data_IF_133685495816
#
_entry.id   IF_133685495816
#
_cell.length_a   1.000
_cell.length_b   1.000
_cell.length_c   1.000
_cell.angle_alpha   90.00
_cell.angle_beta   90.00
_cell.angle_gamma   90.00
#
_symmetry.space_group_name_H-M   'P 1'
#
loop_
_entity.id
_entity.type
_entity.pdbx_description
1 polymer ?
#
# COMPACT_ATOMS: atom_id res chain seq x y z
N UNK A 1 10.26 14.92 -2.76
CA UNK A 1 9.72 14.10 -1.64
C UNK A 1 9.14 12.73 -1.63
N UNK A 2 9.28 11.91 -0.81
CA UNK A 2 9.11 10.62 -1.32
C UNK A 2 7.52 10.36 -1.66
N UNK A 3 7.30 10.15 -3.00
CA UNK A 3 5.91 9.76 -3.24
C UNK A 3 5.80 8.53 -3.09
N UNK A 4 5.69 7.86 -1.74
CA UNK A 4 5.90 7.01 -0.88
C UNK A 4 4.65 6.25 -1.57
N UNK A 5 4.89 5.37 -2.54
CA UNK A 5 3.18 4.35 -3.03
C UNK A 5 3.12 3.75 -1.52
N UNK A 6 1.75 3.08 -1.24
CA UNK A 6 1.27 2.97 0.01
C UNK A 6 0.08 1.60 -0.31
N UNK A 7 0.33 0.16 0.38
CA UNK A 7 -0.56 -0.34 0.60
C UNK A 7 -0.79 -0.55 2.02
N UNK A 8 -2.17 -0.84 2.26
CA UNK A 8 -2.89 -0.68 3.19
C UNK A 8 -4.30 -1.64 3.66
N UNK A 9 -4.39 -2.38 4.57
CA UNK A 9 -5.46 -3.52 4.38
C UNK A 9 -5.68 -4.47 5.69
N UNK A 10 -5.56 -5.65 5.77
CA UNK A 10 -6.25 -6.48 6.64
C UNK A 10 -6.03 -7.57 6.49
N UNK A 11 -5.53 -8.48 7.52
CA UNK A 11 -4.57 -10.12 7.53
C UNK A 11 -5.48 -10.62 8.44
N UNK A 12 -6.88 -11.42 7.76
CA UNK A 12 -7.88 -12.34 8.16
C UNK A 12 -7.49 -13.93 8.44
N UNK A 13 -7.46 -13.88 9.19
CA UNK A 13 -7.01 -15.14 9.75
C UNK A 13 -8.37 -16.34 10.28
N UNK A 14 -8.83 -16.91 9.33
CA UNK A 14 -10.25 -17.71 9.86
C UNK A 14 -10.23 -18.56 10.81
N UNK A 15 -11.22 -18.97 11.40
CA UNK A 15 -11.83 -19.51 13.03
C UNK A 15 -11.14 -20.94 12.80
N UNK A 16 -11.42 -21.36 11.57
CA UNK A 16 -10.90 -23.21 11.51
C UNK A 16 -9.31 -23.26 11.34
N UNK A 17 -8.76 -21.46 10.55
CA UNK A 17 -7.36 -22.20 11.12
C UNK A 17 -7.09 -21.68 12.44
N UNK A 18 -7.28 -21.11 13.26
CA UNK A 18 -6.83 -20.39 14.61
C UNK A 18 -6.84 -22.30 15.17
N UNK A 19 -8.38 -22.97 15.28
CA UNK A 19 -8.79 -24.59 15.41
C UNK A 19 -7.47 -25.40 15.48
N UNK A 20 -7.24 -25.28 14.15
CA UNK A 20 -6.37 -26.81 13.69
C UNK A 20 -5.12 -26.20 13.19
N UNK A 21 -4.54 -25.28 13.00
CA UNK A 21 -2.97 -24.45 13.33
C UNK A 21 -2.58 -24.05 14.44
N UNK A 22 -3.57 -23.45 15.35
CA UNK A 22 -3.23 -22.97 16.04
C UNK A 22 -3.63 -23.39 17.61
N UNK A 23 -4.36 -24.73 17.10
CA UNK A 23 -5.03 -25.13 18.33
C UNK A 23 -5.73 -24.66 19.52
N UNK A 24 -6.70 -23.60 18.92
CA UNK A 24 -7.10 -22.59 19.82
C UNK A 24 -6.02 -21.57 20.95
N UNK A 25 -4.72 -21.53 20.87
CA UNK A 25 -3.76 -21.03 21.71
C UNK A 25 -3.60 -20.06 21.32
N UNK A 26 -3.68 -18.92 22.17
CA UNK A 26 -3.09 -17.99 22.17
C UNK A 26 -1.82 -17.68 22.05
N UNK A 27 -0.99 -18.92 22.92
CA UNK A 27 0.17 -18.25 22.48
C UNK A 27 0.71 -18.79 21.66
N UNK A 28 0.21 -19.67 20.91
CA UNK A 28 0.67 -20.35 19.20
C UNK A 28 0.66 -18.91 18.26
N UNK A 29 -0.89 -18.51 18.33
CA UNK A 29 -0.88 -17.13 17.85
C UNK A 29 -0.14 -15.81 17.94
N UNK A 30 0.32 -15.73 19.60
CA UNK A 30 1.35 -14.79 19.63
C UNK A 30 2.43 -14.94 18.84
N UNK A 31 3.60 -16.38 18.77
CA UNK A 31 4.53 -16.98 18.11
C UNK A 31 4.07 -16.65 16.35
N UNK A 32 2.78 -17.11 16.31
CA UNK A 32 2.74 -16.65 14.58
C UNK A 32 2.81 -15.03 14.56
N UNK A 33 2.12 -14.33 15.06
CA UNK A 33 2.09 -13.26 15.00
C UNK A 33 3.78 -12.44 14.39
N UNK A 34 4.41 -13.02 16.09
CA UNK A 34 5.99 -12.80 15.71
C UNK A 34 7.07 -13.27 14.47
N UNK A 35 6.05 -14.56 14.27
CA UNK A 35 7.01 -15.37 12.91
C UNK A 35 6.82 -14.08 11.64
N UNK A 36 5.43 -14.01 11.95
CA UNK A 36 4.87 -13.06 10.66
C UNK A 36 5.47 -11.01 10.40
N UNK A 37 5.52 -10.95 11.99
CA UNK A 37 6.02 -9.78 11.86
C UNK A 37 7.59 -9.46 11.74
N UNK A 38 8.31 -10.68 12.17
CA UNK A 38 9.84 -10.74 11.63
C UNK A 38 10.06 -11.00 10.33
N UNK A 39 9.08 -11.84 9.12
CA UNK A 39 9.19 -12.08 8.15
C UNK A 39 8.67 -10.66 7.17
N UNK A 40 7.65 -10.15 7.72
CA UNK A 40 7.74 -8.94 6.84
C UNK A 40 8.43 -7.77 7.20
N UNK A 41 8.77 -7.51 8.40
CA UNK A 41 9.35 -6.16 8.81
C UNK A 41 10.89 -6.41 8.36
N UNK A 42 11.48 -7.70 8.74
CA UNK A 42 12.86 -7.82 8.66
C UNK A 42 13.33 -8.22 7.25
N UNK A 43 12.53 -8.67 6.67
CA UNK A 43 13.12 -9.40 5.18
C UNK A 43 12.34 -8.68 3.86
N UNK A 44 11.10 -8.24 4.00
CA UNK A 44 10.62 -7.50 3.08
C UNK A 44 9.95 -5.91 3.20
N UNK A 45 9.86 -5.41 2.05
CA UNK A 45 9.21 -3.92 2.24
C UNK A 45 8.88 -3.26 3.38
N UNK A 46 9.28 -2.19 4.02
CA UNK A 46 8.67 -1.71 5.14
C UNK A 46 7.35 -1.85 5.91
N UNK A 47 7.09 -3.11 6.14
CA UNK A 47 5.86 -3.20 6.23
C UNK A 47 5.25 -3.77 7.63
N UNK A 48 4.62 -2.52 8.13
CA UNK A 48 4.07 -2.58 10.00
C UNK A 48 2.86 -3.18 9.99
N UNK A 49 2.91 -3.67 10.75
CA UNK A 49 1.76 -4.36 11.67
C UNK A 49 1.36 -3.48 12.03
N UNK A 50 -0.02 -3.09 12.30
CA UNK A 50 -0.66 -2.08 12.58
C UNK A 50 -1.12 -2.14 13.75
N UNK A 51 -1.73 -3.33 13.92
CA UNK A 51 -2.82 -3.70 15.06
C UNK A 51 -1.86 -4.23 16.64
N UNK A 52 -2.26 -3.69 17.77
CA UNK A 52 -1.25 -4.35 18.65
C UNK A 52 -2.18 -5.72 19.33
N UNK A 53 -1.75 -6.34 18.17
CA UNK A 53 -2.60 -7.75 18.02
C UNK A 53 -2.35 -8.39 19.31
N UNK A 54 -1.51 -8.16 20.31
CA UNK A 54 -1.07 -8.61 21.76
C UNK A 54 -1.75 -8.69 22.48
N UNK A 55 -2.73 -7.96 22.58
CA UNK A 55 -3.85 -7.64 23.83
C UNK A 55 -5.27 -8.27 23.18
N UNK A 56 -5.49 -8.48 22.28
CA UNK A 56 -7.08 -8.98 22.07
C UNK A 56 -7.14 -10.39 21.51
N UNK A 57 -7.35 -11.36 22.20
CA UNK A 57 -7.66 -12.40 21.34
C UNK A 57 -8.70 -13.19 21.40
N UNK A 58 -9.47 -13.30 20.00
CA UNK A 58 -10.63 -13.55 19.78
C UNK A 58 -10.50 -14.97 18.58
N UNK A 59 -10.93 -16.15 18.99
CA UNK A 59 -10.35 -16.88 18.21
C UNK A 59 -11.79 -17.36 17.30
N UNK A 60 -12.65 -16.28 17.27
CA UNK A 60 -13.67 -16.80 16.04
C UNK A 60 -13.46 -15.95 15.02
N UNK A 61 -13.01 -14.59 15.45
CA UNK A 61 -12.49 -13.53 14.42
C UNK A 61 -11.05 -12.84 14.54
N UNK A 62 -10.37 -12.91 14.27
CA UNK A 62 -8.88 -12.26 14.38
C UNK A 62 -8.06 -11.88 12.60
N UNK A 63 -8.06 -11.13 12.84
CA UNK A 63 -8.38 -9.45 11.83
C UNK A 63 -6.73 -8.91 12.46
N UNK A 64 -5.95 -8.78 11.63
CA UNK A 64 -4.43 -7.95 11.83
C UNK A 64 -4.29 -6.94 10.84
N UNK A 65 -4.58 -5.32 11.20
CA UNK A 65 -3.85 -4.46 10.00
C UNK A 65 -3.09 -4.24 10.11
N UNK A 66 -2.57 -3.90 8.67
CA UNK A 66 -0.86 -3.52 8.10
C UNK A 66 -0.94 -2.43 7.07
N UNK A 67 0.08 -1.54 7.04
CA UNK A 67 0.52 -0.54 6.21
C UNK A 67 2.30 -0.98 5.25
N UNK A 68 1.96 -1.05 4.52
CA UNK A 68 3.69 -1.67 3.80
C UNK A 68 3.50 -0.16 2.99
N UNK A 69 5.02 0.42 2.87
CA UNK A 69 6.06 1.38 2.22
C UNK A 69 6.06 0.25 0.09
N UNK A 70 5.64 1.30 -0.53
CA UNK A 70 6.06 0.85 -1.80
C UNK A 70 4.94 0.20 -2.43
N UNK A 71 4.83 -0.09 -3.67
CA UNK A 71 3.90 -0.90 -4.63
C UNK A 71 4.20 -1.96 -4.41
N UNK A 72 3.10 -2.80 -3.31
CA UNK A 72 2.87 -4.14 -3.18
C UNK A 72 2.81 -5.13 -4.93
N UNK A 73 3.96 -5.08 -5.72
CA UNK A 73 4.09 -5.60 -6.99
C UNK A 73 3.12 -7.06 -6.65
N UNK A 74 1.98 -6.94 -6.99
CA UNK A 74 1.33 -8.01 -6.45
C UNK A 74 1.80 -9.91 -6.41
N UNK A 75 1.57 -10.48 -7.44
CA UNK A 75 1.99 -11.77 -7.57
C UNK A 75 3.47 -12.34 -7.08
N UNK A 76 4.54 -11.07 -7.26
CA UNK A 76 5.46 -11.41 -7.01
C UNK A 76 6.08 -11.45 -5.09
N UNK A 77 5.16 -10.66 -4.60
CA UNK A 77 5.65 -10.19 -3.10
C UNK A 77 4.62 -11.12 -2.53
N UNK A 78 3.53 -11.12 -2.30
CA UNK A 78 2.67 -11.95 -1.80
C UNK A 78 3.71 -13.45 -1.93
N UNK A 79 3.91 -13.93 -2.82
CA UNK A 79 4.59 -15.22 -3.40
C UNK A 79 5.90 -15.62 -2.56
N UNK A 80 6.61 -14.51 -2.56
CA UNK A 80 8.07 -14.05 -1.73
C UNK A 80 7.87 -14.02 -0.34
N UNK A 81 6.85 -13.26 -0.17
CA UNK A 81 6.60 -13.16 1.37
C UNK A 81 6.03 -14.58 1.86
N UNK A 82 4.92 -15.11 1.35
CA UNK A 82 4.72 -16.63 1.52
C UNK A 82 5.87 -17.71 1.35
N UNK A 83 6.82 -17.46 0.77
CA UNK A 83 8.16 -18.48 0.78
C UNK A 83 8.93 -18.38 2.10
N UNK A 84 9.38 -17.31 2.56
CA UNK A 84 9.97 -16.88 3.34
C UNK A 84 9.01 -17.61 4.77
N UNK A 85 7.76 -17.30 4.70
CA UNK A 85 6.96 -17.38 6.02
C UNK A 85 7.01 -19.06 6.20
N UNK A 86 6.70 -19.79 5.07
CA UNK A 86 6.05 -21.24 5.22
C UNK A 86 7.77 -22.07 5.15
N UNK A 87 9.11 -21.23 5.11
CA UNK A 87 10.01 -21.66 5.89
C UNK A 87 10.37 -22.82 6.80
N UNK A 88 10.72 -24.14 6.97
CA UNK A 88 11.24 -24.50 8.09
C UNK A 88 12.23 -23.78 8.44
N UNK A 89 12.23 -23.78 10.03
CA UNK A 89 13.62 -23.73 10.25
C UNK A 89 14.54 -25.17 10.90
N UNK A 90 15.79 -24.78 10.64
CA UNK A 90 16.50 -26.25 10.75
C UNK A 90 16.64 -26.93 12.28
N UNK A 91 16.45 -28.22 12.49
CA UNK A 91 16.62 -28.94 13.45
C UNK A 91 17.17 -28.07 14.48
N UNK A 92 19.09 -27.64 14.18
CA UNK A 92 19.73 -27.19 15.00
C UNK A 92 19.23 -25.95 15.69
N UNK A 93 18.51 -25.21 14.97
CA UNK A 93 18.00 -24.26 15.33
C UNK A 93 16.98 -24.28 16.19
N UNK A 94 15.93 -25.21 16.04
CA UNK A 94 14.89 -25.54 16.78
C UNK A 94 15.12 -26.22 18.19
N UNK A 95 16.54 -27.05 18.59
CA UNK A 95 17.20 -27.15 19.34
C UNK A 95 17.78 -26.20 20.43
N UNK A 96 17.64 -25.02 19.86
CA UNK A 96 18.12 -23.54 21.12
C UNK A 96 16.75 -22.99 21.06
N UNK A 97 16.03 -23.23 20.38
CA UNK A 97 15.19 -21.73 20.60
C UNK A 97 13.53 -22.50 20.17
N UNK A 98 12.97 -22.40 21.36
CA UNK A 98 11.85 -23.34 21.34
C UNK A 98 10.37 -22.46 20.64
N UNK A 99 10.13 -21.67 20.78
CA UNK A 99 9.69 -20.61 19.51
C UNK A 99 9.54 -20.91 17.96
N UNK A 100 11.32 -21.05 17.56
CA UNK A 100 11.11 -21.79 16.00
C UNK A 100 10.35 -23.43 16.00
N UNK A 101 10.11 -24.56 17.10
CA UNK A 101 10.20 -25.40 17.04
C UNK A 101 8.57 -25.30 16.90
N UNK A 102 7.86 -24.19 18.11
CA UNK A 102 6.66 -23.83 17.37
C UNK A 102 5.98 -23.34 16.20
N UNK A 103 6.95 -22.55 15.88
CA UNK A 103 6.67 -22.18 13.78
C UNK A 103 6.94 -23.34 13.32
N UNK A 104 7.67 -24.29 13.71
CA UNK A 104 7.47 -25.69 12.84
C UNK A 104 6.25 -26.27 13.05
N UNK A 105 6.38 -26.85 13.80
CA UNK A 105 4.63 -27.67 14.25
C UNK A 105 3.87 -26.64 13.45
N UNK A 106 3.42 -25.44 14.11
CA UNK A 106 2.15 -24.98 12.86
C UNK A 106 2.34 -25.00 11.94
N UNK A 107 3.42 -24.43 11.08
CA UNK A 107 4.01 -24.89 9.74
C UNK A 107 3.25 -26.24 8.91
N UNK A 108 3.89 -27.39 10.25
CA UNK A 108 3.41 -28.85 9.79
C UNK A 108 2.52 -29.14 9.57
N UNK A 109 1.35 -28.38 10.67
CA UNK A 109 -0.05 -28.65 11.08
C UNK A 109 -1.02 -28.03 9.79
N UNK A 110 -0.28 -26.88 9.24
CA UNK A 110 -1.22 -25.92 7.90
C UNK A 110 -0.65 -26.58 6.47
N UNK A 111 0.17 -27.27 6.68
CA UNK A 111 0.69 -28.52 5.56
C UNK A 111 -0.05 -29.15 5.70
N UNK A 112 -0.67 -29.82 6.45
CA UNK A 112 -1.21 -31.16 6.77
C UNK A 112 -2.94 -30.89 6.35
N UNK A 113 -3.05 -29.62 6.21
CA UNK A 113 -4.76 -29.19 6.23
C UNK A 113 -4.36 -28.37 5.15
N UNK A 114 -4.94 -28.84 3.99
CA UNK A 114 -4.35 -27.75 2.64
C UNK A 114 -5.78 -27.16 2.09
N UNK A 115 -6.70 -27.28 2.63
CA UNK A 115 -7.64 -26.39 2.71
C UNK A 115 -7.92 -24.84 3.27
N UNK A 116 -6.64 -24.95 4.15
CA UNK A 116 -6.77 -24.20 4.91
C UNK A 116 -5.79 -22.62 4.49
N UNK A 117 -6.26 -21.83 4.33
CA UNK A 117 -5.83 -20.31 3.99
C UNK A 117 -5.82 -19.14 4.92
N UNK A 118 -4.92 -18.33 4.97
CA UNK A 118 -4.95 -16.82 5.26
C UNK A 118 -5.62 -16.00 4.24
N UNK A 119 -6.13 -14.83 4.51
CA UNK A 119 -7.20 -13.77 4.21
C UNK A 119 -6.62 -13.12 3.57
N UNK A 120 -5.79 -12.14 2.78
CA UNK A 120 -4.98 -10.43 2.86
C UNK A 120 -6.39 -9.65 1.81
N UNK A 121 -7.10 -8.75 2.60
CA UNK A 121 -7.88 -7.96 1.70
C UNK A 121 -7.00 -6.31 1.66
N UNK A 122 -6.54 -5.75 1.24
CA UNK A 122 -6.19 -4.65 0.77
C UNK A 122 -6.39 -3.40 -0.68
N UNK A 123 -5.84 -3.08 -0.35
CA UNK A 123 -5.52 -1.39 -1.09
C UNK A 123 -4.21 -1.32 -1.59
N UNK A 124 -4.12 -1.28 -3.07
CA UNK A 124 -2.42 -1.46 -3.36
C UNK A 124 -2.40 0.02 -4.16
N UNK A 125 -1.78 0.90 -3.85
CA UNK A 125 -1.84 2.11 -5.43
C UNK A 125 -0.07 2.76 -4.94
N UNK A 126 0.05 3.35 -6.52
CA UNK A 126 1.40 3.96 -6.77
C UNK A 126 0.98 5.13 -6.88
N UNK A 127 1.29 6.54 -6.39
CA UNK A 127 1.61 7.29 -7.04
C UNK A 127 2.15 8.02 -8.92
N UNK A 128 0.82 8.22 -9.53
CA UNK A 128 1.04 8.50 -10.65
C UNK A 128 0.54 6.88 -11.57
N UNK A 129 -0.53 6.31 -11.11
CA UNK A 129 -1.14 5.32 -11.62
C UNK A 129 -2.54 5.67 -11.93
N UNK A 130 -3.03 5.24 -12.41
CA UNK A 130 -4.59 5.92 -13.02
C UNK A 130 -5.06 4.97 -12.58
N UNK A 131 -5.20 4.03 -11.49
CA UNK A 131 -6.30 2.90 -11.01
C UNK A 131 -5.39 2.49 -9.32
N UNK A 132 -6.63 2.43 -8.77
CA UNK A 132 -6.51 2.04 -7.54
C UNK A 132 -6.89 0.58 -7.53
N UNK A 133 -5.99 -0.40 -7.08
CA UNK A 133 -6.18 -2.04 -6.96
C UNK A 133 -6.61 -2.46 -5.66
N UNK A 134 -7.89 -3.19 -5.99
CA UNK A 134 -8.52 -3.76 -4.45
C UNK A 134 -8.01 -4.99 -4.65
N UNK A 135 -7.93 -6.32 -3.37
CA UNK A 135 -7.22 -6.93 -3.91
C UNK A 135 -7.89 -8.00 -2.44
N UNK A 136 -8.57 -9.22 -2.71
CA UNK A 136 -8.70 -10.28 -1.91
C UNK A 136 -7.85 -11.56 -2.38
N UNK A 137 -6.75 -11.87 -1.32
CA UNK A 137 -6.16 -13.12 -1.87
C UNK A 137 -6.17 -14.14 -0.89
N UNK A 138 -6.66 -15.27 -0.89
CA UNK A 138 -6.37 -16.02 -0.08
C UNK A 138 -4.89 -17.36 -0.46
N UNK A 139 -4.14 -17.11 0.32
CA UNK A 139 -2.87 -17.75 0.58
C UNK A 139 -3.19 -19.13 1.70
N UNK A 140 -2.89 -20.28 0.93
CA UNK A 140 -2.82 -21.47 0.91
C UNK A 140 -1.48 -21.89 1.81
N UNK A 141 -1.42 -22.96 2.30
CA UNK A 141 0.03 -23.47 2.44
C UNK A 141 0.84 -23.70 1.21
N UNK A 142 0.18 -24.52 -0.01
CA UNK A 142 0.97 -24.52 -1.25
C UNK A 142 0.97 -22.83 -1.81
N UNK A 143 2.29 -22.73 -1.78
CA UNK A 143 2.87 -21.27 -2.94
C UNK A 143 1.78 -21.05 -4.09
N UNK A 144 1.92 -22.43 -4.74
CA UNK A 144 1.25 -22.38 -6.10
C UNK A 144 -0.32 -22.46 -6.57
N UNK A 145 -1.09 -22.52 -5.27
CA UNK A 145 -2.60 -22.58 -5.31
C UNK A 145 -3.06 -21.10 -4.87
N UNK A 146 -1.96 -19.85 -4.75
CA UNK A 146 -2.73 -18.46 -4.26
C UNK A 146 -4.21 -18.44 -5.28
N UNK A 147 -5.10 -17.84 -4.90
CA UNK A 147 -5.85 -17.67 -5.66
C UNK A 147 -6.47 -15.83 -5.32
N UNK A 148 -6.29 -15.69 -5.87
CA UNK A 148 -6.11 -14.01 -6.39
C UNK A 148 -7.59 -13.26 -6.76
N UNK A 149 -8.20 -12.47 -6.44
CA UNK A 149 -9.69 -11.88 -6.76
C UNK A 149 -9.75 -10.25 -6.82
N UNK A 150 -8.74 -9.80 -7.81
CA UNK A 150 -8.14 -8.12 -8.24
C UNK A 150 -9.41 -7.75 -8.96
N UNK A 151 -9.92 -6.11 -8.12
CA UNK A 151 -10.48 -5.20 -8.66
C UNK A 151 -9.89 -4.16 -9.31
N UNK A 152 -9.90 -3.83 -10.12
CA UNK A 152 -9.71 -2.31 -10.92
C UNK A 152 -10.32 -0.83 -10.43
N UNK A 153 -10.60 -0.22 -9.90
CA UNK A 153 -11.12 1.24 -9.45
C UNK A 153 -10.14 2.10 -10.56
N UNK A 154 -10.92 3.03 -11.44
CA UNK A 154 -10.41 4.72 -11.84
C UNK A 154 -10.04 5.37 -10.56
N UNK A 155 -9.05 6.07 -10.78
CA UNK A 155 -8.93 7.57 -9.43
C UNK A 155 -9.73 8.03 -9.52
N UNK A 156 -10.76 7.71 -8.95
CA UNK A 156 -11.83 8.94 -8.84
C UNK A 156 -12.03 9.09 -7.28
N UNK A 157 -12.52 10.69 -6.67
CA UNK A 157 -12.85 10.76 -5.38
C UNK A 157 -13.96 9.87 -5.02
N UNK A 158 -14.81 9.66 -5.43
CA UNK A 158 -15.73 8.67 -5.12
C UNK A 158 -15.18 7.22 -5.22
N UNK A 159 -14.57 6.28 -5.51
CA UNK A 159 -13.88 5.68 -5.56
C UNK A 159 -12.53 5.41 -4.42
N UNK A 160 -11.85 5.88 -3.84
CA UNK A 160 -11.24 6.68 -2.94
C UNK A 160 -11.72 6.75 -1.73
N UNK A 161 -12.61 7.52 -1.59
CA UNK A 161 -13.49 7.56 -0.23
C UNK A 161 -14.38 6.07 -0.60
N UNK A 162 -15.22 5.81 -0.73
CA UNK A 162 -15.38 4.30 -1.05
C UNK A 162 -14.67 3.27 -0.58
N UNK A 163 -13.53 3.39 -1.15
CA UNK A 163 -12.50 2.77 -0.80
C UNK A 163 -11.78 3.06 0.87
N UNK A 164 -12.10 3.61 1.55
CA UNK A 164 -11.64 4.97 2.27
C UNK A 164 -9.75 4.73 2.47
N UNK A 165 -9.53 4.52 1.25
CA UNK A 165 -7.88 4.51 1.26
C UNK A 165 -7.42 5.71 2.19
N UNK A 166 -8.03 6.85 1.69
CA UNK A 166 -7.96 8.41 2.48
C UNK A 166 -8.76 9.02 3.29
N UNK A 167 -9.02 9.86 4.65
CA UNK A 167 -9.78 10.87 4.68
C UNK A 167 -10.72 11.75 3.26
N UNK A 168 -11.66 11.59 3.41
CA UNK A 168 -12.48 12.26 2.42
C UNK A 168 -12.09 13.76 2.18
N UNK A 169 -11.70 14.74 3.16
CA UNK A 169 -11.65 15.95 3.30
C UNK A 169 -10.23 16.29 2.84
N UNK A 170 -9.51 15.27 2.46
CA UNK A 170 -7.96 15.76 1.80
C UNK A 170 -8.17 15.90 -0.04
N UNK A 171 -9.20 15.25 -0.54
CA UNK A 171 -8.91 15.35 -2.02
C UNK A 171 -9.46 16.06 -2.75
N UNK A 172 -8.75 17.06 -3.33
CA UNK A 172 -8.73 18.36 -4.54
C UNK A 172 -9.02 17.41 -5.75
N UNK A 173 -9.98 17.88 -6.56
CA UNK A 173 -10.17 17.92 -7.98
C UNK A 173 -9.39 19.16 -8.57
N UNK A 174 -7.73 18.98 -8.61
CA UNK A 174 -7.36 20.47 -9.46
C UNK A 174 -8.00 20.79 -10.95
N UNK A 175 -8.58 19.93 -11.60
CA UNK A 175 -8.96 20.55 -13.00
C UNK A 175 -10.32 21.00 -12.78
N UNK A 176 -11.19 20.79 -11.10
CA UNK A 176 -12.31 21.71 -10.87
C UNK A 176 -11.64 22.84 -10.10
N UNK A 177 -10.73 22.96 -9.62
CA UNK A 177 -10.32 24.41 -8.41
C UNK A 177 -9.39 25.08 -8.95
N UNK A 178 -8.45 24.56 -10.34
CA UNK A 178 -7.56 25.59 -10.72
C UNK A 178 -7.80 26.22 -11.57
N UNK A 179 -8.87 27.41 -12.31
CA UNK A 179 -8.70 28.11 -13.23
C UNK A 179 -7.31 28.79 -13.85
N UNK A 180 -7.45 29.03 -15.27
CA UNK A 180 -6.26 29.44 -15.78
C UNK A 180 -5.54 30.72 -15.49
N UNK A 181 -6.48 31.60 -14.48
CA UNK A 181 -6.39 33.32 -13.73
C UNK A 181 -5.65 32.34 -12.51
N UNK A 182 -6.25 31.23 -12.16
CA UNK A 182 -5.56 31.09 -10.76
C UNK A 182 -4.07 30.01 -11.02
N UNK A 183 -3.92 29.09 -11.48
CA UNK A 183 -2.69 28.14 -12.36
C UNK A 183 -1.71 29.48 -12.69
N UNK A 184 -1.34 30.94 -13.38
CA UNK A 184 -0.98 31.58 -12.98
C UNK A 184 -0.14 32.40 -12.04
N UNK A 185 -1.39 32.94 -11.32
CA UNK A 185 -1.14 33.00 -9.49
C UNK A 185 -0.41 32.99 -9.14
N UNK A 186 -0.12 30.99 -8.88
CA UNK A 186 0.00 29.92 -8.07
C UNK A 186 1.71 29.92 -9.43
N UNK A 187 1.62 30.08 -10.40
CA UNK A 187 3.07 29.89 -11.37
C UNK A 187 3.91 31.33 -10.88
N UNK A 188 3.21 32.46 -10.39
CA UNK A 188 3.91 33.70 -10.24
C UNK A 188 4.76 33.52 -9.07
N UNK A 189 3.80 33.00 -7.91
CA UNK A 189 4.05 32.68 -6.43
C UNK A 189 5.41 31.58 -6.34
N UNK A 190 5.45 30.10 -7.08
CA UNK A 190 6.24 29.38 -6.60
C UNK A 190 7.70 29.91 -7.76
N UNK A 191 7.71 30.91 -8.84
CA UNK A 191 8.82 31.46 -9.45
C UNK A 191 9.74 32.86 -8.66
N UNK A 192 9.05 33.18 -7.82
CA UNK A 192 9.57 34.27 -6.63
C UNK A 192 10.40 33.41 -5.62
N UNK A 193 10.28 32.33 -5.56
CA UNK A 193 11.01 31.26 -4.86
C UNK A 193 12.27 30.32 -5.13
N UNK A 194 11.90 29.91 -6.33
CA UNK A 194 12.23 29.33 -7.63
C UNK A 194 13.07 30.33 -8.70
N UNK A 195 13.94 31.47 -9.24
CA UNK A 195 14.39 32.29 -9.72
C UNK A 195 14.60 31.73 -11.49
N UNK A 196 14.32 30.55 -11.60
CA UNK A 196 14.86 30.11 -13.00
C UNK A 196 13.83 30.44 -13.71
N UNK A 197 12.30 30.30 -13.81
CA UNK A 197 11.28 30.48 -14.06
C UNK A 197 10.86 31.76 -14.71
N UNK A 198 11.54 32.85 -14.44
CA UNK A 198 10.96 34.41 -14.87
C UNK A 198 10.55 34.65 -16.57
N UNK A 199 11.53 33.46 -17.18
CA UNK A 199 11.08 34.03 -18.66
C UNK A 199 8.86 33.29 -19.44
N UNK A 200 8.81 32.25 -18.38
CA UNK A 200 7.70 31.79 -18.90
C UNK A 200 6.54 33.14 -19.23
N UNK A 201 6.49 33.85 -17.66
CA UNK A 201 5.67 35.19 -18.43
C UNK A 201 5.39 36.47 -19.59
N UNK A 202 6.59 35.99 -20.35
CA UNK A 202 6.97 36.49 -21.66
C UNK A 202 6.20 35.57 -22.51
N UNK A 203 5.76 34.76 -22.30
CA UNK A 203 5.06 34.18 -23.37
C UNK A 203 3.90 34.27 -23.66
N UNK A 204 3.27 34.38 -25.17
CA UNK A 204 2.28 34.52 -25.64
C UNK A 204 1.11 33.84 -24.81
N UNK A 205 -0.24 34.67 -24.68
CA UNK A 205 -1.75 33.86 -24.14
C UNK A 205 -1.83 32.60 -24.86
N UNK A 206 -1.80 31.75 -25.88
CA UNK A 206 -1.32 31.13 -26.70
C UNK A 206 -0.16 29.95 -25.82
N UNK A 207 0.15 30.44 -25.81
CA UNK A 207 1.51 28.97 -25.14
C UNK A 207 1.28 28.99 -23.55
N UNK A 208 0.97 30.14 -22.86
CA UNK A 208 0.17 29.98 -21.39
C UNK A 208 -1.13 28.95 -21.50
N UNK A 209 -1.91 28.80 -22.57
CA UNK A 209 -2.60 28.26 -22.04
C UNK A 209 -2.29 26.70 -22.56
N UNK A 210 -1.29 27.06 -23.92
CA UNK A 210 -0.71 25.40 -23.91
C UNK A 210 0.08 24.67 -22.72
N UNK A 211 0.73 25.46 -21.89
CA UNK A 211 1.66 24.99 -20.53
C UNK A 211 0.10 24.76 -19.84
N UNK A 212 -1.06 25.46 -19.65
CA UNK A 212 -1.74 25.34 -18.39
C UNK A 212 -2.87 23.94 -19.00
N UNK A 213 -3.25 24.07 -20.37
CA UNK A 213 -3.87 22.47 -21.15
C UNK A 213 -2.59 21.16 -20.62
N UNK A 214 -1.53 21.60 -20.63
CA UNK A 214 -0.55 20.34 -20.60
C UNK A 214 -0.66 20.03 -18.93
N UNK A 215 -0.12 20.65 -18.51
CA UNK A 215 -0.80 20.97 -16.85
C UNK A 215 -1.84 20.22 -16.25
N UNK A 216 -3.10 20.47 -16.97
CA UNK A 216 -3.99 19.39 -16.49
C UNK A 216 -4.50 18.51 -17.23
N UNK A 217 -3.58 18.57 -18.02
CA UNK A 217 -3.77 16.85 -18.93
C UNK A 217 -2.87 15.80 -18.06
N UNK A 218 -1.97 16.47 -17.56
CA UNK A 218 -0.47 15.83 -17.21
C UNK A 218 -1.29 15.32 -15.36
N UNK A 219 -1.47 16.17 -14.90
CA UNK A 219 -2.31 16.45 -13.31
C UNK A 219 -3.35 16.67 -13.18
N UNK A 220 -4.57 16.96 -14.12
CA UNK A 220 -6.02 17.34 -13.58
C UNK A 220 -6.91 16.41 -13.62
N UNK A 221 -6.30 15.32 -13.85
CA UNK A 221 -7.09 13.72 -13.23
C UNK A 221 -6.49 13.05 -12.14
N UNK A 222 -5.11 12.98 -12.30
CA UNK A 222 -4.37 12.67 -11.07
C UNK A 222 -3.62 13.68 -9.96
N UNK A 223 -3.72 13.25 -8.36
CA UNK A 223 -2.95 13.93 -7.41
C UNK A 223 -4.32 14.75 -7.05
N UNK A 224 -5.04 13.84 -5.83
CA UNK A 224 -4.35 14.09 -4.46
C UNK A 224 -2.91 14.94 -4.08
N UNK A 225 -3.75 16.18 -4.52
CA UNK A 225 -2.66 17.55 -3.98
C UNK A 225 -3.37 17.85 -2.43
N UNK A 226 -2.77 18.12 -1.36
CA UNK A 226 -2.40 18.72 -0.14
C UNK A 226 -2.53 19.80 -0.63
N UNK A 227 -2.80 21.03 -0.51
CA UNK A 227 -2.67 22.74 -0.72
C UNK A 227 -1.10 22.74 -0.47
N UNK A 228 -0.54 22.08 0.07
CA UNK A 228 1.22 21.75 0.36
C UNK A 228 1.92 20.89 -0.99
N UNK A 229 1.23 19.72 -1.62
CA UNK A 229 1.55 19.00 -2.01
C UNK A 229 1.94 19.76 -3.64
N UNK A 230 0.68 20.95 -3.73
CA UNK A 230 0.20 21.48 -4.90
C UNK A 230 1.26 22.57 -5.56
N UNK A 231 2.04 22.70 -4.96
CA UNK A 231 2.93 24.27 -4.70
C UNK A 231 4.64 23.62 -5.42
N UNK A 232 4.55 22.12 -4.83
CA UNK A 232 6.10 21.06 -5.13
C UNK A 232 5.79 20.84 -5.99
N UNK A 233 4.85 20.31 -7.10
CA UNK A 233 4.07 19.33 -8.01
C UNK A 233 4.02 20.69 -9.25
N UNK A 234 3.72 21.66 -8.74
CA UNK A 234 4.09 22.70 -9.99
C UNK A 234 5.33 23.09 -10.15
N UNK A 235 5.98 23.16 -8.85
CA UNK A 235 7.49 23.26 -9.38
C UNK A 235 8.33 22.53 -10.12
N UNK A 236 7.97 20.96 -9.56
CA UNK A 236 8.35 20.16 -10.48
C UNK A 236 8.14 19.76 -11.95
N UNK A 237 6.92 19.95 -12.38
CA UNK A 237 6.43 20.61 -13.71
C UNK A 237 6.98 21.33 -14.21
N UNK A 238 7.34 22.54 -13.58
CA UNK A 238 7.75 23.91 -14.47
C UNK A 238 9.59 23.69 -14.40
N UNK A 239 10.24 22.69 -13.82
CA UNK A 239 11.22 22.57 -13.79
C UNK A 239 12.06 21.32 -14.77
N UNK A 240 11.08 20.74 -15.50
CA UNK A 240 10.82 19.73 -16.43
C UNK A 240 10.09 20.32 -17.48
N UNK A 241 9.69 21.42 -17.54
CA UNK A 241 9.18 21.85 -18.64
C UNK A 241 10.39 22.45 -19.35
N UNK A 242 10.92 21.92 -20.48
CA UNK A 242 11.93 22.37 -21.39
C UNK A 242 11.38 23.54 -22.22
N UNK A 243 11.96 24.41 -22.36
CA UNK A 243 11.69 25.87 -22.88
C UNK A 243 11.92 25.71 -24.54
#
# INVERSE_FOLDING_TARGET
MANISDASGCINIPKEFIEKVFLNSKEEYLIFIKHFRNTLENQYYSTTLCDEAEEEWYPEEMSISFYAEGKWSYQNNLHWFHWYFCKFYSIDECLVNEEKLKVNEMLQRWKNNPDLYILFEYIDFEPGEPFLVEENVKVPFDKNEMIFETKDYGVTKENIVKLNVYNACDCVDISKEVTFEKFWQDVDHCITTHVKNKELFNYSDEKKHEIYDKFIKEHGLIEFITTYSYYDLLADFLNDYEY
#
